data_IF_498410801539
#
_entry.id   IF_498410801539
#
_cell.length_a   1.000
_cell.length_b   1.000
_cell.length_c   1.000
_cell.angle_alpha   90.00
_cell.angle_beta   90.00
_cell.angle_gamma   90.00
#
_symmetry.space_group_name_H-M   'P 1'
#
loop_
_entity.id
_entity.type
_entity.pdbx_description
1 polymer ?
#
# COMPACT_ATOMS: atom_id res chain seq x y z
N UNK A 1 -10.26 8.98 -43.93
CA UNK A 1 -10.19 7.32 -43.60
C UNK A 1 -8.80 7.15 -43.77
N UNK A 2 -7.55 7.10 -44.12
CA UNK A 2 -6.29 7.33 -43.74
C UNK A 2 -5.41 7.14 -42.54
N UNK A 3 -6.40 7.54 -41.50
CA UNK A 3 -5.75 7.87 -39.99
C UNK A 3 -5.97 6.75 -39.47
N UNK A 4 -7.47 5.99 -39.37
CA UNK A 4 -8.10 4.85 -39.27
C UNK A 4 -7.36 3.19 -39.56
N UNK A 5 -7.01 3.37 -40.93
CA UNK A 5 -6.08 2.27 -41.59
C UNK A 5 -4.95 2.40 -40.81
N UNK A 6 -4.29 3.38 -40.51
CA UNK A 6 -2.70 3.73 -40.11
C UNK A 6 -3.22 2.92 -38.50
N UNK A 7 -4.28 2.85 -37.86
CA UNK A 7 -4.32 2.78 -36.49
C UNK A 7 -4.79 1.13 -36.59
N UNK A 8 -5.79 0.61 -37.69
CA UNK A 8 -5.97 -0.88 -37.46
C UNK A 8 -4.44 -1.89 -37.74
N UNK A 9 -3.89 -1.35 -38.27
CA UNK A 9 -2.23 -2.06 -38.43
C UNK A 9 -1.38 -1.90 -37.47
N UNK A 10 -1.85 -1.08 -36.61
CA UNK A 10 -0.90 -1.34 -35.17
C UNK A 10 -1.15 -2.29 -34.19
N UNK A 11 0.07 -2.75 -33.47
CA UNK A 11 -0.07 -3.68 -32.84
C UNK A 11 -0.84 -3.00 -31.39
N UNK A 12 -1.58 -3.82 -30.64
CA UNK A 12 -2.82 -3.52 -29.50
C UNK A 12 -1.62 -3.49 -28.11
N UNK A 13 -1.56 -2.12 -27.50
CA UNK A 13 -1.17 -1.92 -26.40
C UNK A 13 -2.34 -2.25 -25.27
N UNK A 14 -3.04 -2.86 -25.48
CA UNK A 14 -3.80 -4.01 -24.14
C UNK A 14 -2.48 -4.74 -23.35
N UNK A 15 -3.24 -4.80 -21.84
CA UNK A 15 -2.97 -5.92 -21.10
C UNK A 15 -3.95 -6.61 -21.26
N UNK A 16 -3.82 -8.26 -20.72
CA UNK A 16 -5.44 -9.20 -20.62
C UNK A 16 -4.85 -9.18 -19.35
N UNK A 17 -5.84 -8.49 -18.16
CA UNK A 17 -5.74 -8.54 -16.81
C UNK A 17 -6.78 -9.47 -16.48
N UNK A 18 -7.09 -10.42 -15.54
CA UNK A 18 -5.70 -10.46 -14.94
C UNK A 18 -4.37 -11.09 -14.78
N UNK A 19 -4.10 -12.28 -15.88
CA UNK A 19 -3.39 -12.79 -15.90
C UNK A 19 -1.84 -12.02 -16.45
N UNK A 20 -2.01 -11.06 -16.92
CA UNK A 20 -0.50 -10.14 -17.31
C UNK A 20 -0.97 -8.41 -16.85
N UNK A 21 -0.29 -8.70 -15.63
CA UNK A 21 -0.82 -7.14 -14.83
C UNK A 21 0.67 -5.66 -14.89
N UNK A 22 0.66 -5.06 -14.89
CA UNK A 22 2.09 -4.14 -14.86
C UNK A 22 2.47 -3.97 -13.91
N UNK A 23 3.75 -3.70 -13.68
CA UNK A 23 4.60 -3.94 -12.41
C UNK A 23 4.14 -2.11 -12.04
N UNK A 24 4.00 -1.95 -10.86
CA UNK A 24 3.49 -0.83 -10.28
C UNK A 24 4.88 0.03 -10.23
N UNK A 25 4.90 1.98 -9.99
CA UNK A 25 5.86 2.31 -9.87
C UNK A 25 6.59 1.56 -8.24
N UNK A 26 7.82 1.71 -7.79
CA UNK A 26 8.59 1.68 -6.77
C UNK A 26 7.91 2.25 -5.36
N UNK A 27 7.56 3.34 -5.51
CA UNK A 27 6.93 4.32 -4.25
C UNK A 27 5.28 4.47 -4.85
N UNK A 28 4.92 3.36 -5.24
CA UNK A 28 3.40 3.57 -5.51
C UNK A 28 2.52 3.27 -4.46
N UNK A 29 1.44 4.23 -3.85
CA UNK A 29 0.50 4.00 -2.54
C UNK A 29 -0.89 3.41 -2.71
N UNK A 30 -0.89 1.71 -2.25
CA UNK A 30 -1.84 1.28 -2.38
C UNK A 30 -2.97 1.28 -1.41
N UNK A 31 -3.90 0.46 -1.63
CA UNK A 31 -5.32 0.61 -0.66
C UNK A 31 -4.76 -0.20 0.28
N UNK A 32 -3.47 -0.62 0.86
CA UNK A 32 -3.21 -1.20 1.82
C UNK A 32 -2.47 -0.16 2.90
N UNK A 33 -1.88 -0.17 3.62
CA UNK A 33 -1.21 0.45 5.16
C UNK A 33 -0.29 -1.22 5.42
N UNK A 34 0.81 -1.11 5.96
CA UNK A 34 1.89 -1.94 6.16
C UNK A 34 2.28 -1.62 7.50
N UNK A 35 1.43 -2.43 8.94
CA UNK A 35 2.44 -2.11 9.69
C UNK A 35 3.45 -3.00 11.06
N UNK A 36 4.56 -2.34 11.31
CA UNK A 36 5.26 -2.96 12.08
C UNK A 36 5.12 -2.96 13.42
N UNK A 37 4.04 -3.91 13.95
CA UNK A 37 4.14 -3.88 15.80
C UNK A 37 5.56 -3.09 16.02
N UNK A 38 6.73 -4.15 16.39
CA UNK A 38 7.69 -3.65 16.70
C UNK A 38 8.50 -2.85 16.87
N UNK A 39 7.80 -2.21 15.98
CA UNK A 39 8.36 -0.52 15.53
C UNK A 39 7.80 0.08 15.98
N UNK A 40 6.45 0.26 16.56
CA UNK A 40 5.24 1.03 16.87
C UNK A 40 5.64 1.66 17.85
N UNK A 41 5.47 2.58 18.71
CA UNK A 41 5.42 2.86 20.20
C UNK A 41 3.63 3.22 20.79
N UNK A 42 3.01 3.42 19.61
CA UNK A 42 1.59 3.64 19.93
C UNK A 42 1.42 5.58 20.23
N UNK A 43 2.18 6.51 19.69
CA UNK A 43 2.10 7.38 19.80
C UNK A 43 0.67 8.63 19.14
N UNK A 44 0.10 7.62 18.04
CA UNK A 44 -0.80 8.01 17.68
C UNK A 44 -1.18 9.18 16.58
N UNK A 45 0.63 9.77 15.96
CA UNK A 45 0.89 10.77 15.31
C UNK A 45 0.31 10.64 13.89
N UNK A 46 0.16 8.90 12.97
CA UNK A 46 -0.67 8.74 11.93
C UNK A 46 -1.71 8.57 12.14
N UNK A 47 -2.77 8.87 13.18
CA UNK A 47 -3.72 8.93 13.02
C UNK A 47 -4.32 10.53 13.45
N UNK A 48 -3.93 10.81 13.77
CA UNK A 48 -3.50 12.33 14.41
C UNK A 48 -3.46 13.32 13.05
N UNK A 49 -2.43 12.96 11.66
CA UNK A 49 -1.96 13.35 10.75
C UNK A 49 -2.72 12.92 9.57
N UNK A 50 -3.72 12.14 9.55
CA UNK A 50 -4.70 11.79 8.64
C UNK A 50 -6.06 12.84 8.52
N UNK A 51 -6.02 13.40 7.11
CA UNK A 51 -6.55 14.43 7.06
C UNK A 51 -7.88 13.76 6.45
N UNK A 52 -8.79 12.62 6.66
CA UNK A 52 -9.98 11.96 6.99
C UNK A 52 -10.25 11.38 8.36
N UNK A 53 -9.48 11.63 8.87
CA UNK A 53 -9.43 10.30 10.77
C UNK A 53 -9.91 9.06 10.07
N UNK A 54 -9.26 8.61 9.00
CA UNK A 54 -9.58 7.21 8.70
C UNK A 54 -8.74 6.10 9.62
N UNK A 55 -7.57 6.84 10.58
CA UNK A 55 -6.97 5.76 11.47
C UNK A 55 -7.80 5.43 12.62
N UNK A 56 -7.77 4.62 13.20
CA UNK A 56 -8.58 4.50 14.78
C UNK A 56 -7.32 3.53 15.41
N UNK A 57 -6.23 4.20 16.50
CA UNK A 57 -5.70 3.60 17.20
C UNK A 57 -6.03 3.56 18.57
N UNK A 58 -6.10 2.83 19.26
CA UNK A 58 -6.04 2.28 20.93
C UNK A 58 -4.96 1.86 21.50
N UNK A 59 -4.20 2.68 22.87
CA UNK A 59 -3.03 2.08 23.25
C UNK A 59 -3.50 2.04 25.12
N UNK A 60 -3.12 0.50 25.53
CA UNK A 60 -3.29 0.85 26.79
C UNK A 60 -1.33 1.49 27.57
N UNK A 61 -1.42 1.72 28.90
CA UNK A 61 0.00 1.44 29.34
C UNK A 61 0.52 0.31 29.72
N UNK A 62 1.62 -0.30 29.66
CA UNK A 62 1.72 -1.47 30.13
C UNK A 62 2.84 -1.16 31.50
N UNK A 63 2.42 -1.50 32.67
CA UNK A 63 2.96 -0.64 33.68
C UNK A 63 4.53 -1.76 34.43
N UNK A 64 4.08 -2.85 33.58
CA UNK A 64 5.38 -3.90 34.06
C UNK A 64 6.92 -3.69 32.59
N UNK A 65 6.45 -3.03 31.64
CA UNK A 65 7.69 -2.23 30.53
C UNK A 65 7.51 -1.14 30.27
N UNK A 66 7.00 -0.81 31.38
CA UNK A 66 6.89 0.99 31.04
C UNK A 66 6.64 1.87 29.79
N UNK A 67 5.97 0.71 28.81
CA UNK A 67 5.58 1.08 27.74
C UNK A 67 4.20 0.96 26.87
N UNK A 68 3.77 1.64 26.13
CA UNK A 68 2.38 1.56 25.51
C UNK A 68 2.30 0.40 24.86
N UNK A 69 1.56 -0.06 24.54
CA UNK A 69 0.83 -1.15 23.83
C UNK A 69 -0.43 -1.27 23.13
N UNK A 70 0.00 -1.49 21.96
CA UNK A 70 -1.58 -0.97 20.46
C UNK A 70 -2.41 -1.95 20.81
N UNK A 71 -3.40 -1.81 21.25
CA UNK A 71 -4.76 -2.85 21.68
C UNK A 71 -5.68 -3.19 20.27
N UNK A 72 -5.64 -2.22 19.79
CA UNK A 72 -6.19 -1.74 18.10
C UNK A 72 -5.60 -0.85 17.25
N UNK A 73 -5.27 -1.15 16.38
CA UNK A 73 -4.81 -0.77 14.86
C UNK A 73 -5.70 -0.71 13.58
N UNK A 74 -6.62 0.14 13.06
CA UNK A 74 -7.48 0.24 12.11
C UNK A 74 -7.76 1.20 11.14
N UNK A 75 -7.74 0.88 9.91
CA UNK A 75 -7.99 1.09 8.47
C UNK A 75 -8.84 1.23 7.93
N UNK A 76 -10.16 2.36 8.14
CA UNK A 76 -10.96 1.95 7.16
C UNK A 76 -10.80 3.03 5.43
N UNK A 77 -10.82 1.64 4.75
CA UNK A 77 -10.23 2.22 3.54
C UNK A 77 -10.91 2.65 2.06
N UNK A 78 -12.24 2.65 3.08
CA UNK A 78 -13.43 3.32 2.46
C UNK A 78 -13.67 4.89 2.88
N UNK A 79 -12.34 5.56 3.86
CA UNK A 79 -12.57 6.86 3.95
C UNK A 79 -11.27 7.59 3.45
N UNK A 80 -10.08 6.43 3.44
CA UNK A 80 -8.77 6.80 3.54
C UNK A 80 -8.45 7.08 1.71
N UNK A 81 -7.60 8.44 1.75
CA UNK A 81 -7.19 9.27 0.18
C UNK A 81 -6.07 8.58 -0.27
N UNK A 82 -5.49 7.59 0.25
CA UNK A 82 -4.04 6.82 -0.46
C UNK A 82 -2.96 8.00 -0.03
N UNK A 83 -3.46 9.47 0.74
CA UNK A 83 -2.03 10.91 0.67
C UNK A 83 -0.71 9.80 1.13
N UNK A 84 -0.51 8.91 2.03
CA UNK A 84 1.26 8.57 2.49
C UNK A 84 1.40 9.75 3.51
N UNK A 85 0.63 10.56 4.30
CA UNK A 85 1.11 11.46 5.34
C UNK A 85 0.76 10.76 6.72
N UNK A 86 0.07 9.51 6.76
CA UNK A 86 0.46 8.63 8.12
C UNK A 86 1.85 8.06 7.94
N UNK A 87 2.76 7.77 6.92
CA UNK A 87 3.94 6.76 7.03
C UNK A 87 4.87 8.02 7.05
N UNK A 88 4.69 9.71 6.28
CA UNK A 88 5.77 10.64 6.39
C UNK A 88 5.99 11.13 7.73
N UNK A 89 4.74 11.30 8.39
CA UNK A 89 4.52 11.29 9.91
C UNK A 89 4.65 10.06 10.87
N UNK A 90 5.06 9.27 10.75
CA UNK A 90 6.07 8.08 11.65
C UNK A 90 7.07 8.47 12.14
N UNK A 91 7.23 9.07 13.49
CA UNK A 91 8.71 9.13 13.91
C UNK A 91 9.58 7.80 13.93
N UNK A 92 8.81 7.11 13.93
CA UNK A 92 10.00 5.78 13.96
C UNK A 92 9.74 4.60 12.78
N UNK A 93 9.02 5.42 11.85
CA UNK A 93 8.78 3.91 10.49
C UNK A 93 8.58 3.08 10.88
N UNK A 94 7.37 2.97 11.52
CA UNK A 94 6.75 1.71 11.88
C UNK A 94 4.96 1.28 11.14
N UNK A 95 4.83 2.54 10.04
CA UNK A 95 4.34 2.35 8.84
C UNK A 95 4.04 2.65 7.82
N UNK A 96 3.94 2.32 6.88
CA UNK A 96 4.47 1.97 5.14
C UNK A 96 3.19 1.71 4.47
N UNK A 97 2.92 2.72 3.43
CA UNK A 97 2.53 2.66 2.32
C UNK A 97 2.41 1.28 1.14
N UNK A 98 1.36 -0.09 1.08
CA UNK A 98 1.55 -1.36 0.97
C UNK A 98 1.64 -0.94 -0.20
N UNK A 99 2.03 -2.22 -1.57
CA UNK A 99 1.44 -2.30 -2.83
C UNK A 99 0.40 -2.88 -3.28
N UNK A 100 -0.11 -3.04 -2.60
CA UNK A 100 -1.57 -4.31 -3.18
C UNK A 100 -2.70 -2.96 -3.78
N UNK A 101 -3.12 -3.15 -4.66
CA UNK A 101 -4.66 -2.32 -5.14
C UNK A 101 -5.62 -3.02 -4.98
N UNK A 102 -5.87 -4.22 -5.30
CA UNK A 102 -6.66 -5.08 -5.78
C UNK A 102 -8.08 -5.46 -4.51
N UNK A 103 -8.01 -4.69 -3.98
CA UNK A 103 -8.73 -5.13 -2.07
C UNK A 103 -10.03 -4.86 -2.62
N UNK A 104 -10.90 -4.59 -3.47
CA UNK A 104 -12.04 -4.54 -3.65
C UNK A 104 -13.10 -5.30 -2.78
N UNK A 105 -14.40 -5.19 -2.28
CA UNK A 105 -15.15 -5.79 -1.30
C UNK A 105 -16.49 -5.60 -1.55
N UNK A 106 -17.25 -6.47 -1.50
CA UNK A 106 -18.78 -6.07 -1.51
C UNK A 106 -19.66 -5.63 -0.52
N UNK A 107 -19.29 -5.51 1.09
CA UNK A 107 -19.55 -5.32 2.06
C UNK A 107 -18.44 -3.62 2.27
N UNK A 108 -19.35 -2.68 3.28
CA UNK A 108 -18.73 -1.61 3.20
C UNK A 108 -17.81 -1.79 4.94
N UNK A 109 -18.83 -2.94 5.61
CA UNK A 109 -17.68 -3.29 6.75
C UNK A 109 -16.48 -3.69 6.59
N UNK A 110 -16.26 -4.74 5.60
CA UNK A 110 -15.05 -5.32 5.08
C UNK A 110 -13.71 -4.58 4.32
N UNK A 111 -14.42 -3.43 3.77
CA UNK A 111 -13.10 -2.28 3.56
C UNK A 111 -12.23 -2.46 5.28
N UNK A 112 -12.66 -2.32 6.40
CA UNK A 112 -11.89 -1.72 7.37
C UNK A 112 -10.72 -2.96 7.64
N UNK A 113 -9.46 -2.69 7.84
CA UNK A 113 -8.42 -3.40 7.95
C UNK A 113 -7.87 -3.19 9.19
N UNK A 114 -8.17 -4.62 9.78
CA UNK A 114 -7.70 -4.49 11.32
C UNK A 114 -6.37 -4.62 11.52
N UNK A 115 -5.43 -5.01 12.77
CA UNK A 115 -4.25 -4.64 12.90
C UNK A 115 -3.95 -6.19 12.13
N UNK A 116 -3.95 -6.84 12.02
CA UNK A 116 -4.07 -8.86 11.25
C UNK A 116 -3.18 -8.64 10.19
N UNK A 117 -3.98 -7.72 9.71
CA UNK A 117 -4.44 -7.34 7.78
C UNK A 117 -3.25 -6.58 7.50
N UNK A 118 -3.24 -5.38 8.32
CA UNK A 118 -2.10 -4.51 8.58
C UNK A 118 -0.57 -5.13 8.75
N UNK A 119 -0.53 -6.13 9.41
CA UNK A 119 1.16 -6.66 10.18
C UNK A 119 1.70 -6.93 8.72
N UNK A 120 3.01 -6.69 8.90
CA UNK A 120 3.80 -6.85 7.71
C UNK A 120 4.48 -8.66 7.83
N UNK A 121 3.63 -9.08 6.16
CA UNK A 121 4.41 -9.90 5.54
C UNK A 121 4.99 -10.08 4.13
N UNK A 122 5.31 -11.49 4.34
CA UNK A 122 6.10 -11.76 2.68
C UNK A 122 4.97 -11.35 1.76
N UNK A 123 4.01 -11.63 1.56
CA UNK A 123 3.06 -11.81 0.69
C UNK A 123 2.25 -10.04 0.52
N UNK A 124 2.88 -8.93 1.78
CA UNK A 124 2.67 -8.09 1.68
C UNK A 124 3.91 -6.82 1.75
N UNK A 125 4.30 -6.88 0.49
CA UNK A 125 5.94 -6.08 0.71
C UNK A 125 5.39 -4.49 0.79
N UNK A 126 6.15 -3.38 1.70
CA UNK A 126 5.86 -2.23 1.48
C UNK A 126 6.45 -1.69 0.30
N UNK A 127 5.69 -0.47 0.04
CA UNK A 127 6.58 0.16 -0.89
C UNK A 127 7.53 0.98 -0.60
N UNK A 128 7.96 1.64 -1.71
CA UNK A 128 9.05 2.78 -1.46
C UNK A 128 8.47 4.12 -1.05
N UNK A 129 7.61 4.50 -0.77
CA UNK A 129 7.33 5.60 -1.25
C UNK A 129 7.60 6.19 0.59
N UNK A 130 8.12 7.26 0.56
CA UNK A 130 9.10 7.95 1.43
C UNK A 130 10.18 7.14 1.65
N UNK A 131 10.24 6.12 1.28
CA UNK A 131 11.48 5.07 1.81
C UNK A 131 12.47 5.24 0.27
N UNK A 132 13.36 6.05 0.20
CA UNK A 132 14.40 5.47 -1.15
C UNK A 132 15.18 3.61 -1.02
N UNK A 133 15.61 3.22 0.18
CA UNK A 133 16.28 2.17 0.70
C UNK A 133 15.06 1.43 -0.06
N UNK A 134 14.18 1.07 0.54
CA UNK A 134 13.02 0.26 0.00
C UNK A 134 12.65 0.16 -1.39
N UNK A 135 12.17 1.59 -2.03
CA UNK A 135 12.31 1.84 -3.13
C UNK A 135 13.37 1.03 -4.66
N UNK A 136 14.99 1.24 -4.13
CA UNK A 136 15.90 0.63 -4.62
C UNK A 136 15.75 -0.80 -4.62
N UNK A 137 15.20 -1.61 -4.02
CA UNK A 137 15.02 -3.29 -4.08
C UNK A 137 13.65 -3.62 -5.44
N UNK A 138 12.96 -2.54 -4.63
CA UNK A 138 11.50 -3.02 -5.81
C UNK A 138 12.07 -3.26 -7.31
N UNK A 139 10.84 -3.96 -8.30
CA UNK A 139 11.29 -4.02 -9.47
C UNK A 139 10.58 -2.82 -10.14
N UNK A 140 11.50 -2.18 -11.10
CA UNK A 140 10.96 -1.08 -12.04
C UNK A 140 10.11 -0.99 -12.57
N UNK A 141 9.79 0.42 -12.67
CA UNK A 141 7.96 0.05 -12.89
C UNK A 141 8.15 0.44 -14.64
N UNK A 142 7.64 -0.54 -15.02
CA UNK A 142 7.54 -0.66 -17.11
C UNK A 142 5.84 -0.94 -17.52
N UNK A 143 5.86 0.16 -17.91
CA UNK A 143 4.58 0.00 -19.13
C UNK A 143 4.53 -0.68 -19.88
N UNK A 144 5.59 -1.31 -20.60
CA UNK A 144 5.40 -2.75 -21.28
C UNK A 144 5.26 -4.14 -19.76
N UNK A 145 4.38 -4.57 -19.84
CA UNK A 145 4.45 -5.84 -19.47
C UNK A 145 5.68 -6.50 -20.47
N UNK A 146 6.65 -7.12 -20.02
CA UNK A 146 7.58 -7.61 -20.42
C UNK A 146 7.28 -8.25 -21.58
N UNK A 147 7.55 -8.02 -22.94
CA UNK A 147 7.49 -8.89 -24.08
C UNK A 147 7.37 -10.42 -23.76
N UNK A 148 6.14 -11.04 -23.22
CA UNK A 148 6.12 -12.34 -22.75
C UNK A 148 6.36 -13.08 -23.96
N UNK A 149 7.51 -12.74 -25.42
CA UNK A 149 8.09 -14.03 -25.65
C UNK A 149 9.41 -14.07 -24.86
N UNK A 150 9.27 -14.52 -23.58
CA UNK A 150 10.14 -15.94 -23.90
C UNK A 150 10.86 -16.04 -24.64
N UNK A 151 12.04 -15.69 -25.12
CA UNK A 151 13.14 -16.60 -25.64
C UNK A 151 13.83 -16.93 -24.27
N UNK A 152 14.23 -18.17 -23.74
CA UNK A 152 14.94 -18.82 -23.81
C UNK A 152 16.58 -18.97 -24.17
#
# INVERSE_FOLDING_TARGET
MMVTIRHLLRHPTVSQYPEQRLNMSRRFRGNELVWSRERCTGCGTCAKSCPQGAIEIITAANPTENKYEVEKYQVDTGYCIQCGLCVEACPYDAVFMGYSYERAKYRRSDLIQSDDMLLESPERPASGYFHPEIAEKLPRQTLLIDKIVEKR
#
